data_IF_104662612853
#
_entry.id   IF_104662612853
#
_cell.length_a   1.000
_cell.length_b   1.000
_cell.length_c   1.000
_cell.angle_alpha   90.00
_cell.angle_beta   90.00
_cell.angle_gamma   90.00
#
_symmetry.space_group_name_H-M   'P 1'
#
loop_
_entity.id
_entity.type
_entity.pdbx_description
1 polymer ?
#
# COMPACT_ATOMS: atom_id res chain seq x y z
N UNK A 1 -0.21 -27.81 1.73
CA UNK A 1 -1.56 -27.48 2.26
C UNK A 1 -2.55 -27.77 0.98
N UNK A 2 -3.48 -28.62 1.76
CA UNK A 2 -4.57 -28.73 0.39
C UNK A 2 -5.36 -27.57 0.33
N UNK A 3 -6.03 -27.11 -0.85
CA UNK A 3 -6.44 -26.40 -1.27
C UNK A 3 -7.79 -25.93 -1.18
N UNK A 4 -8.50 -27.56 -0.38
CA UNK A 4 -9.85 -27.57 0.31
C UNK A 4 -10.18 -26.74 1.36
N UNK A 5 -9.06 -26.64 1.99
CA UNK A 5 -9.31 -25.73 3.36
C UNK A 5 -8.83 -24.41 3.07
N UNK A 6 -8.35 -24.13 2.19
CA UNK A 6 -8.45 -22.29 1.58
C UNK A 6 -9.72 -22.05 1.16
N UNK A 7 -10.46 -23.04 0.28
CA UNK A 7 -12.08 -22.59 0.64
C UNK A 7 -13.12 -22.37 1.44
N UNK A 8 -12.69 -22.85 2.73
CA UNK A 8 -13.30 -23.13 3.82
C UNK A 8 -13.03 -21.80 4.57
N UNK A 9 -12.01 -21.47 4.59
CA UNK A 9 -11.44 -19.55 4.67
C UNK A 9 -11.82 -18.49 3.82
N UNK A 10 -11.58 -19.02 2.92
CA UNK A 10 -11.81 -17.90 1.19
C UNK A 10 -12.93 -18.54 0.43
N UNK A 11 -14.20 -18.43 0.74
CA UNK A 11 -15.18 -19.33 -0.48
C UNK A 11 -15.10 -18.69 -1.42
N UNK A 12 -14.94 -17.60 -1.86
CA UNK A 12 -14.34 -17.00 -3.56
C UNK A 12 -13.00 -17.57 -3.85
N UNK A 13 -11.96 -18.16 -3.45
CA UNK A 13 -10.94 -18.30 -3.79
C UNK A 13 -10.69 -19.10 -4.70
N UNK A 14 -11.40 -20.45 -4.00
CA UNK A 14 -11.28 -21.97 -5.19
C UNK A 14 -12.12 -21.68 -6.80
N UNK A 15 -13.48 -20.50 -6.49
CA UNK A 15 -13.54 -20.55 -8.01
C UNK A 15 -12.90 -19.29 -8.47
N UNK A 16 -12.77 -18.45 -7.87
CA UNK A 16 -10.98 -17.60 -8.73
C UNK A 16 -10.12 -18.34 -9.61
N UNK A 17 -9.63 -19.02 -8.42
CA UNK A 17 -8.16 -20.03 -8.83
C UNK A 17 -8.15 -20.99 -9.79
N UNK A 18 -9.57 -21.33 -10.51
CA UNK A 18 -10.23 -22.16 -11.12
C UNK A 18 -10.32 -21.03 -12.77
N UNK A 19 -10.53 -19.99 -12.92
CA UNK A 19 -10.92 -19.15 -13.50
C UNK A 19 -9.07 -18.96 -14.41
N UNK A 20 -8.99 -18.72 -15.54
CA UNK A 20 -7.82 -19.13 -16.52
C UNK A 20 -7.17 -18.01 -16.14
N UNK A 21 -7.92 -16.88 -16.28
CA UNK A 21 -8.19 -15.44 -16.63
C UNK A 21 -7.12 -14.72 -15.29
N UNK A 22 -7.16 -15.50 -13.89
CA UNK A 22 -7.29 -15.28 -12.52
C UNK A 22 -6.02 -15.91 -11.78
N UNK A 23 -5.95 -17.17 -12.35
CA UNK A 23 -4.81 -18.00 -12.11
C UNK A 23 -3.61 -17.66 -11.62
N UNK A 24 -2.91 -17.35 -12.77
CA UNK A 24 -1.99 -16.52 -12.76
C UNK A 24 -1.53 -15.37 -12.12
N UNK A 25 -2.08 -14.36 -11.93
CA UNK A 25 -2.04 -13.14 -11.38
C UNK A 25 -2.92 -13.38 -9.55
N UNK A 26 -3.30 -14.20 -9.48
CA UNK A 26 -3.66 -14.61 -8.21
C UNK A 26 -2.20 -15.08 -7.34
N UNK A 27 -1.84 -16.36 -8.09
CA UNK A 27 -0.39 -16.69 -7.93
C UNK A 27 0.77 -15.77 -7.63
N UNK A 28 0.93 -14.84 -8.64
CA UNK A 28 1.61 -14.05 -8.28
C UNK A 28 1.94 -12.82 -7.27
N UNK A 29 0.72 -12.60 -7.02
CA UNK A 29 -0.24 -11.72 -6.30
C UNK A 29 0.48 -12.16 -4.79
N UNK A 30 0.24 -13.58 -4.57
CA UNK A 30 -0.08 -14.28 -3.30
C UNK A 30 1.93 -14.32 -3.21
N UNK A 31 2.65 -14.80 -3.93
CA UNK A 31 3.96 -14.57 -4.19
C UNK A 31 4.78 -13.38 -3.42
N UNK A 32 4.35 -12.12 -4.19
CA UNK A 32 4.74 -10.48 -3.69
C UNK A 32 4.31 -10.78 -2.25
N UNK A 33 3.22 -10.69 -2.30
CA UNK A 33 2.50 -10.72 -0.29
C UNK A 33 3.49 -11.39 0.25
N UNK A 34 3.70 -12.71 0.04
CA UNK A 34 4.51 -13.55 1.16
C UNK A 34 5.95 -13.29 1.35
N UNK A 35 6.29 -12.49 0.46
CA UNK A 35 7.67 -12.24 -0.06
C UNK A 35 7.93 -11.20 1.07
N UNK A 36 7.04 -10.05 0.62
CA UNK A 36 6.89 -8.64 1.29
C UNK A 36 6.55 -8.88 2.85
N UNK A 37 6.11 -9.74 3.30
CA UNK A 37 5.75 -9.90 5.00
C UNK A 37 7.92 -10.76 5.09
N UNK A 38 8.20 -11.13 4.65
CA UNK A 38 9.78 -11.95 4.89
C UNK A 38 10.58 -11.12 4.97
N UNK A 39 10.64 -9.80 4.01
CA UNK A 39 11.68 -9.03 4.06
C UNK A 39 12.35 -8.55 5.18
N UNK A 40 14.14 -8.38 5.33
CA UNK A 40 14.13 -7.52 6.73
C UNK A 40 14.23 -5.83 6.47
N UNK A 41 13.80 -5.67 5.10
CA UNK A 41 14.61 -4.68 4.78
C UNK A 41 12.90 -3.86 4.35
N UNK A 42 12.78 -2.52 4.63
CA UNK A 42 10.84 -2.45 4.36
C UNK A 42 10.73 -1.66 3.34
N UNK A 43 11.66 -1.78 2.48
CA UNK A 43 11.71 -1.04 1.09
C UNK A 43 11.47 -2.09 0.08
N UNK A 44 12.13 -3.31 0.14
CA UNK A 44 11.76 -4.10 -0.46
C UNK A 44 10.12 -4.95 -0.03
N UNK A 45 9.88 -4.62 0.84
CA UNK A 45 8.42 -4.80 1.51
C UNK A 45 7.44 -4.02 0.47
N UNK A 46 7.33 -2.40 0.33
CA UNK A 46 6.69 -1.93 0.05
C UNK A 46 6.77 -2.10 -1.63
N UNK A 47 7.95 -2.67 -1.72
CA UNK A 47 8.30 -2.71 -3.74
C UNK A 47 7.40 -3.89 -3.77
N UNK A 48 7.62 -4.89 -3.12
CA UNK A 48 6.30 -5.97 -4.07
C UNK A 48 5.55 -5.90 -3.21
N UNK A 49 5.00 -5.11 -2.52
CA UNK A 49 3.35 -4.77 -2.00
C UNK A 49 2.65 -3.85 -3.26
N UNK A 50 3.89 -3.06 -3.79
CA UNK A 50 3.53 -2.07 -5.27
C UNK A 50 3.35 -3.29 -6.14
N UNK A 51 4.13 -4.11 -5.94
CA UNK A 51 3.98 -5.23 -7.50
C UNK A 51 2.76 -5.76 -7.26
N UNK A 52 2.44 -6.98 -6.13
CA UNK A 52 1.30 -7.35 -6.36
C UNK A 52 0.09 -6.45 -6.80
N UNK A 53 0.00 -5.19 -6.10
CA UNK A 53 -1.18 -4.26 -6.35
C UNK A 53 -0.82 -3.58 -8.15
N UNK A 54 -0.18 -3.66 -8.14
CA UNK A 54 0.14 -3.29 -10.25
C UNK A 54 -0.37 -4.91 -11.27
N UNK A 55 0.11 -5.73 -10.52
CA UNK A 55 -0.36 -7.58 -11.20
C UNK A 55 -1.57 -7.37 -10.82
N UNK A 56 -2.42 -7.11 -9.70
CA UNK A 56 -3.89 -6.78 -9.49
C UNK A 56 -4.47 -5.98 -10.68
N UNK A 57 -4.15 -4.76 -10.78
CA UNK A 57 -4.72 -3.82 -11.91
C UNK A 57 -4.22 -4.14 -13.45
N UNK A 58 -3.43 -4.89 -13.48
CA UNK A 58 -3.09 -5.25 -14.91
C UNK A 58 -4.47 -6.84 -15.26
N UNK A 59 -4.09 -7.70 -14.34
CA UNK A 59 -5.54 -8.70 -14.37
C UNK A 59 -6.86 -7.89 -14.23
N UNK A 60 -7.12 -6.68 -13.46
CA UNK A 60 -8.74 -5.81 -14.04
C UNK A 60 -8.50 -4.89 -15.42
N UNK A 61 -7.20 -5.64 -16.41
CA UNK A 61 -7.28 -4.38 -17.66
C UNK A 61 -6.85 -3.05 -17.49
N UNK A 62 -6.37 -2.52 -16.95
CA UNK A 62 -6.15 -1.27 -16.07
C UNK A 62 -4.71 -0.80 -16.79
N UNK A 63 -3.79 -1.43 -17.61
CA UNK A 63 -2.80 -1.05 -18.68
C UNK A 63 -2.09 -0.01 -18.66
N UNK A 64 -3.43 0.93 -19.50
CA UNK A 64 -3.53 2.20 -19.69
C UNK A 64 -3.55 3.26 -18.91
N UNK A 65 -3.90 2.91 -17.79
CA UNK A 65 -4.30 3.93 -16.73
C UNK A 65 -3.24 4.53 -16.12
N UNK A 66 -2.71 5.42 -16.09
CA UNK A 66 -1.48 6.74 -15.91
C UNK A 66 -1.71 7.74 -15.38
N UNK A 67 -1.28 8.41 -13.83
CA UNK A 67 -0.07 7.58 -14.05
C UNK A 67 -0.41 6.50 -12.85
N UNK A 68 0.82 5.85 -12.31
CA UNK A 68 0.58 4.81 -11.20
C UNK A 68 -0.24 4.85 -10.55
N UNK A 69 -0.69 5.85 -9.50
CA UNK A 69 -1.21 6.39 -8.11
C UNK A 69 -2.81 6.46 -8.97
N UNK A 70 -2.81 6.83 -9.68
CA UNK A 70 -4.97 6.77 -10.65
C UNK A 70 -4.92 5.33 -10.96
N UNK A 71 -3.63 4.32 -11.12
CA UNK A 71 -3.97 3.02 -11.41
C UNK A 71 -4.19 2.03 -9.85
N UNK A 72 -3.49 2.37 -8.90
CA UNK A 72 -3.80 1.90 -7.84
C UNK A 72 -4.71 2.06 -7.44
N UNK A 73 -5.43 3.40 -7.13
CA UNK A 73 -6.35 4.30 -7.14
C UNK A 73 -7.26 3.79 -7.63
N UNK A 74 -7.48 3.12 -8.74
CA UNK A 74 -8.88 2.28 -9.65
C UNK A 74 -9.09 1.53 -8.84
N UNK A 75 -7.82 0.31 -8.70
CA UNK A 75 -7.37 -0.75 -8.33
C UNK A 75 -8.07 -1.09 -6.61
N UNK A 76 -7.84 -0.15 -5.75
CA UNK A 76 -8.61 -0.38 -4.21
C UNK A 76 -9.78 -0.16 -4.42
N UNK A 77 -10.40 1.38 -5.43
CA UNK A 77 -11.71 1.70 -5.53
C UNK A 77 -12.61 0.35 -6.17
N UNK A 78 -12.07 -0.80 -6.44
CA UNK A 78 -13.05 -1.99 -7.02
C UNK A 78 -13.12 -2.40 -6.08
N UNK A 79 -12.64 -2.31 -4.42
CA UNK A 79 -12.77 -3.29 -3.43
C UNK A 79 -13.30 -2.35 -2.50
N UNK A 80 -13.72 -0.80 -2.51
CA UNK A 80 -14.11 0.16 -1.77
C UNK A 80 -13.08 0.40 -0.67
N UNK A 81 -11.71 0.22 -1.04
CA UNK A 81 -10.50 0.86 -0.57
C UNK A 81 -9.71 1.89 -0.34
N UNK A 82 -10.33 2.99 -1.19
CA UNK A 82 -9.92 3.75 -1.36
C UNK A 82 -10.10 5.32 -0.89
N UNK A 83 -11.01 4.92 -0.24
CA UNK A 83 -11.25 5.79 0.94
C UNK A 83 -10.94 6.00 2.40
N UNK A 84 -9.91 4.61 2.54
CA UNK A 84 -9.72 4.08 3.74
C UNK A 84 -8.21 5.39 4.35
N UNK A 85 -8.05 6.30 5.11
CA UNK A 85 -7.08 6.79 5.71
C UNK A 85 -5.83 5.89 6.07
N UNK A 86 -4.72 6.43 5.51
CA UNK A 86 -3.49 5.97 5.92
C UNK A 86 -3.57 5.87 7.18
N UNK A 87 -2.32 4.98 7.99
CA UNK A 87 -1.66 5.37 9.27
C UNK A 87 -1.53 6.79 9.84
N UNK A 88 -1.79 7.52 11.17
CA UNK A 88 -1.90 8.54 11.41
C UNK A 88 -0.61 9.91 10.86
N UNK A 89 0.49 8.86 11.45
CA UNK A 89 1.78 9.29 11.59
C UNK A 89 2.27 9.81 9.54
N UNK A 90 2.32 8.59 8.80
CA UNK A 90 2.33 8.71 7.63
C UNK A 90 1.44 9.63 7.28
N UNK A 91 0.31 9.40 7.38
CA UNK A 91 -0.94 10.34 6.83
C UNK A 91 -0.35 11.86 7.44
N UNK A 92 -0.19 12.04 8.12
CA UNK A 92 0.41 13.41 8.14
C UNK A 92 1.33 14.03 8.00
N UNK A 93 2.55 13.20 8.01
CA UNK A 93 3.87 13.34 7.63
C UNK A 93 3.44 13.56 5.64
N UNK A 94 2.82 12.98 4.93
CA UNK A 94 2.11 13.05 3.49
C UNK A 94 1.82 14.27 3.21
N UNK A 95 0.48 14.26 4.28
CA UNK A 95 -0.73 15.88 4.14
C UNK A 95 0.68 17.17 4.14
N UNK A 96 1.14 17.00 5.22
CA UNK A 96 2.40 18.34 5.40
C UNK A 96 3.20 18.44 4.10
N UNK A 97 3.71 17.59 3.94
CA UNK A 97 4.72 17.61 2.69
C UNK A 97 3.42 18.06 1.33
N UNK A 98 2.51 17.68 1.11
CA UNK A 98 2.00 18.00 0.09
C UNK A 98 1.32 19.49 -0.24
N UNK A 99 0.65 19.49 1.10
CA UNK A 99 0.71 21.12 1.24
C UNK A 99 1.71 22.50 0.77
N UNK A 100 2.60 22.11 1.41
CA UNK A 100 3.62 22.98 0.91
C UNK A 100 4.38 22.56 -0.11
N UNK A 101 4.72 21.23 -0.75
CA UNK A 101 5.29 21.24 -1.95
C UNK A 101 4.38 20.43 -3.29
N UNK A 102 3.09 19.99 -3.06
CA UNK A 102 2.20 20.13 -4.26
C UNK A 102 0.99 19.52 -4.06
N UNK A 103 -0.01 21.30 -3.52
CA UNK A 103 -1.23 21.44 -2.84
C UNK A 103 -2.67 21.18 -3.48
N UNK A 104 -2.04 20.36 -4.86
CA UNK A 104 -2.91 19.60 -6.40
C UNK A 104 -3.04 18.40 -5.36
N UNK A 105 -2.60 17.85 -4.72
CA UNK A 105 -2.30 16.26 -3.85
C UNK A 105 -2.95 15.78 -3.01
N UNK A 106 -3.72 14.65 -2.79
CA UNK A 106 -4.25 14.39 -1.42
C UNK A 106 -3.52 13.23 -1.48
N UNK A 107 -3.21 13.57 0.44
CA UNK A 107 -3.04 12.13 1.08
C UNK A 107 -3.32 11.27 1.37
N UNK A 108 -3.95 10.23 -0.04
CA UNK A 108 -4.43 9.17 0.47
C UNK A 108 -3.66 7.79 0.04
N UNK A 109 -4.38 6.95 0.44
CA UNK A 109 -2.89 5.34 0.33
C UNK A 109 -2.59 5.46 -1.07
N UNK A 110 -3.22 5.44 -1.78
CA UNK A 110 -2.88 5.14 -3.21
C UNK A 110 -1.11 6.46 -3.88
N UNK A 111 -1.60 7.76 -3.38
CA UNK A 111 -0.95 8.54 -3.49
C UNK A 111 0.34 8.23 -2.86
N UNK A 112 0.13 8.08 -1.39
CA UNK A 112 1.30 7.69 -0.43
C UNK A 112 2.54 6.76 -1.00
N UNK A 113 1.69 5.69 -1.41
CA UNK A 113 2.20 4.45 -1.83
C UNK A 113 3.00 4.54 -2.96
N UNK A 114 2.37 5.29 -4.15
CA UNK A 114 3.08 5.77 -5.41
C UNK A 114 3.76 6.40 -5.25
N UNK A 115 4.19 7.38 -4.40
CA UNK A 115 5.24 8.23 -3.79
C UNK A 115 6.39 7.70 -3.50
N UNK A 116 6.20 7.02 -2.14
CA UNK A 116 7.42 6.10 -1.65
C UNK A 116 7.62 5.35 -2.27
N UNK A 117 6.92 4.42 -3.04
CA UNK A 117 7.80 3.69 -4.20
C UNK A 117 8.99 4.45 -5.06
N UNK A 118 8.41 5.42 -5.40
CA UNK A 118 8.93 6.31 -6.28
C UNK A 118 10.45 7.10 -5.85
N UNK A 119 10.21 7.21 -4.66
CA UNK A 119 11.52 7.39 -3.63
C UNK A 119 12.32 6.24 -3.81
N UNK A 120 11.98 5.10 -3.12
CA UNK A 120 12.67 3.59 -3.56
C UNK A 120 13.33 3.42 -4.50
N UNK A 121 12.71 3.68 -5.63
CA UNK A 121 13.18 3.42 -6.86
C UNK A 121 14.12 3.84 -7.80
N UNK A 122 13.86 5.71 -7.41
CA UNK A 122 14.43 6.92 -8.48
C UNK A 122 15.61 7.29 -7.59
N UNK A 123 15.13 7.20 -6.06
CA UNK A 123 15.77 7.65 -4.76
C UNK A 123 15.52 9.22 -5.68
N UNK A 124 16.28 10.21 -4.44
CA UNK A 124 15.94 11.63 -4.81
C UNK A 124 17.54 11.98 -5.72
N UNK A 125 17.45 11.67 -7.31
CA UNK A 125 18.48 12.65 -8.51
C UNK A 125 18.76 13.79 -7.66
N UNK A 126 19.37 14.63 -7.80
CA UNK A 126 19.78 15.88 -7.55
C UNK A 126 19.13 16.45 -8.88
N UNK A 127 17.92 17.36 -8.19
CA UNK A 127 17.20 17.98 -9.45
C UNK A 127 18.65 19.01 -10.05
N UNK A 128 19.24 18.51 -11.22
CA UNK A 128 20.08 19.65 -11.37
C UNK A 128 19.56 20.89 -12.30
N UNK A 129 18.37 21.35 -11.82
CA UNK A 129 17.54 22.16 -12.30
C UNK A 129 16.68 22.82 -10.93
N UNK A 130 16.78 24.01 -10.62
CA UNK A 130 16.32 25.49 -9.58
C UNK A 130 14.78 24.97 -9.56
N UNK A 131 14.42 24.45 -10.43
CA UNK A 131 13.03 24.47 -10.80
C UNK A 131 11.97 23.32 -10.68
N UNK A 132 12.91 21.85 -10.19
CA UNK A 132 12.66 20.70 -9.80
C UNK A 132 12.55 20.47 -7.93
N UNK A 133 11.21 21.54 -7.67
CA UNK A 133 11.16 21.30 -6.25
C UNK A 133 10.62 20.11 -5.97
N UNK A 134 11.22 19.04 -4.99
CA UNK A 134 11.33 17.92 -4.58
C UNK A 134 9.76 17.64 -4.34
N UNK A 135 9.11 16.92 -5.43
CA UNK A 135 7.89 16.77 -5.59
C UNK A 135 7.72 15.07 -4.52
N UNK A 136 8.12 15.13 -3.67
CA UNK A 136 8.32 14.11 -2.58
C UNK A 136 9.19 13.90 -1.28
N UNK A 137 9.00 13.25 -0.40
CA UNK A 137 9.80 12.89 1.13
C UNK A 137 11.08 12.36 0.64
N UNK A 138 11.60 12.26 1.91
CA UNK A 138 13.33 11.95 1.45
C UNK A 138 13.65 10.21 2.10
N UNK A 139 13.67 9.08 1.55
CA UNK A 139 14.10 8.10 2.29
C UNK A 139 15.48 7.62 2.63
N UNK A 140 16.20 8.24 1.74
CA UNK A 140 17.83 8.42 2.10
C UNK A 140 18.12 9.15 3.21
N UNK A 141 19.58 8.47 3.92
CA UNK A 141 19.43 9.56 5.55
C UNK A 141 20.69 10.79 4.88
N UNK A 142 20.34 11.48 3.32
CA UNK A 142 21.32 12.56 3.15
C UNK A 142 20.11 13.35 3.27
N UNK A 143 19.28 13.39 4.30
CA UNK A 143 18.04 14.56 4.39
C UNK A 143 18.62 15.82 4.68
N UNK A 144 18.01 17.46 3.97
CA UNK A 144 18.22 18.64 5.13
C UNK A 144 17.16 19.27 4.65
N UNK A 145 16.89 20.39 5.88
CA UNK A 145 16.54 21.03 6.63
C UNK A 145 14.99 21.06 6.13
N UNK A 146 14.65 21.22 4.39
CA UNK A 146 13.72 21.22 3.77
C UNK A 146 13.01 19.91 2.81
N UNK A 147 13.50 19.10 3.37
CA UNK A 147 13.17 17.87 3.37
C UNK A 147 13.70 16.53 3.79
N UNK A 148 13.39 16.78 5.54
CA UNK A 148 14.36 15.54 5.92
C UNK A 148 14.32 14.06 5.82
N UNK A 149 14.66 13.42 6.29
CA UNK A 149 14.46 11.86 5.99
C UNK A 149 13.46 10.94 6.36
N UNK A 150 12.17 10.22 5.59
CA UNK A 150 11.17 9.80 6.41
C UNK A 150 11.61 8.86 7.67
N UNK A 151 11.35 8.91 8.72
CA UNK A 151 11.67 8.18 9.58
C UNK A 151 11.65 7.37 9.69
N UNK A 152 12.18 5.61 10.29
CA UNK A 152 11.85 4.47 10.11
C UNK A 152 10.25 3.98 10.79
N UNK A 153 10.30 4.17 11.52
CA UNK A 153 8.70 4.08 12.25
C UNK A 153 7.61 4.60 10.79
N UNK A 154 8.26 5.55 10.57
CA UNK A 154 6.94 6.04 8.97
C UNK A 154 7.00 4.87 7.83
N UNK A 155 8.46 4.60 7.91
CA UNK A 155 8.59 4.00 6.48
C UNK A 155 8.28 2.08 7.55
N UNK A 156 7.96 1.77 8.30
CA UNK A 156 7.13 0.88 9.14
C UNK A 156 5.48 0.70 8.54
N UNK A 157 4.96 2.42 8.93
CA UNK A 157 3.75 2.49 8.87
C UNK A 157 3.64 2.04 6.77
N UNK A 158 4.14 2.56 6.34
CA UNK A 158 4.19 2.40 4.69
C UNK A 158 4.42 1.09 4.32
N UNK A 159 5.05 0.01 4.89
CA UNK A 159 4.66 -1.32 4.65
C UNK A 159 3.74 -1.74 5.06
N UNK A 160 2.86 -1.47 6.00
CA UNK A 160 2.26 -2.07 7.04
C UNK A 160 0.81 -1.33 5.79
N UNK A 161 0.92 -0.08 5.44
CA UNK A 161 -0.28 0.10 4.46
C UNK A 161 -0.23 -0.48 3.31
N UNK A 162 1.16 -0.70 2.77
CA UNK A 162 1.03 -1.78 1.47
C UNK A 162 0.69 -2.65 1.84
N UNK A 163 1.36 -4.02 2.56
CA UNK A 163 0.56 -5.22 3.06
C UNK A 163 -0.79 -5.26 2.91
N UNK A 164 -1.40 -3.86 3.93
CA UNK A 164 -2.85 -4.09 4.29
C UNK A 164 -3.83 -4.26 2.90
N UNK A 165 -3.19 -3.17 2.29
CA UNK A 165 -3.83 -2.54 0.58
C UNK A 165 -4.24 -4.14 -0.08
N UNK A 166 -2.80 -4.78 -0.09
CA UNK A 166 -2.77 -6.51 -0.99
C UNK A 166 -3.72 -7.64 0.03
N UNK A 167 -3.89 -7.41 0.90
CA UNK A 167 -4.54 -8.22 1.61
C UNK A 167 -5.87 -8.01 1.39
N UNK A 168 -6.48 -6.56 1.94
CA UNK A 168 -7.67 -6.34 1.42
C UNK A 168 -8.59 -6.32 0.22
N UNK A 169 -7.65 -6.24 -0.66
CA UNK A 169 -7.73 -6.53 -2.44
C UNK A 169 -8.08 -8.05 -2.88
N UNK A 170 -7.15 -8.56 -1.73
CA UNK A 170 -7.35 -10.58 -2.23
C UNK A 170 -8.83 -10.64 -1.54
N UNK A 171 -8.77 -10.07 -0.50
CA UNK A 171 -10.20 -10.26 0.37
C UNK A 171 -11.58 -10.02 -0.40
N UNK A 172 -11.59 -9.05 -0.97
CA UNK A 172 -12.34 -8.55 -1.83
C UNK A 172 -12.58 -9.68 -3.08
N UNK A 173 -11.37 -9.71 -3.71
CA UNK A 173 -11.68 -10.28 -4.44
C UNK A 173 -12.23 -12.07 -4.62
N UNK A 174 -11.99 -12.57 -3.31
CA UNK A 174 -12.72 -13.23 -3.01
C UNK A 174 -13.29 -13.47 -2.48
N UNK A 175 -14.30 -12.33 -2.02
CA UNK A 175 -15.84 -12.05 -1.77
C UNK A 175 -15.92 -12.71 0.23
N UNK A 176 -14.90 -12.30 0.66
CA UNK A 176 -14.22 -12.86 1.76
C UNK A 176 -15.53 -12.39 2.91
N UNK A 177 -16.27 -13.10 4.09
CA UNK A 177 -17.07 -12.90 4.36
C UNK A 177 -16.85 -12.87 5.94
N UNK A 178 -15.89 -13.55 6.24
CA UNK A 178 -15.57 -13.71 7.73
C UNK A 178 -14.89 -12.57 8.52
N UNK A 179 -14.36 -12.50 9.24
CA UNK A 179 -13.99 -11.07 10.37
C UNK A 179 -12.45 -11.30 10.19
N UNK A 180 -11.92 -9.95 9.67
CA UNK A 180 -10.58 -9.82 9.60
C UNK A 180 -10.52 -8.75 10.48
N UNK A 181 -8.64 -9.31 11.02
CA UNK A 181 -8.29 -8.55 12.12
C UNK A 181 -7.50 -7.61 11.87
N UNK A 182 -7.62 -6.39 12.15
CA UNK A 182 -6.73 -5.50 11.06
C UNK A 182 -5.77 -4.60 11.13
N UNK A 183 -4.78 -4.79 10.56
CA UNK A 183 -3.43 -4.78 10.75
C UNK A 183 -2.78 -3.43 11.15
N UNK A 184 -3.81 -2.60 10.75
CA UNK A 184 -3.11 -1.05 10.63
C UNK A 184 -3.76 -0.78 12.14
N UNK A 185 -4.44 -1.33 12.98
CA UNK A 185 -5.22 -1.38 13.83
C UNK A 185 -4.25 -1.46 15.79
N UNK A 186 -3.42 -0.76 15.40
CA UNK A 186 -2.36 -1.23 17.47
C UNK A 186 -3.30 -0.90 17.79
N UNK A 187 -3.13 -2.14 18.99
CA UNK A 187 -3.65 -3.29 20.47
C UNK A 187 -3.60 -1.49 21.22
N UNK A 188 -2.83 -0.57 20.81
CA UNK A 188 -2.90 0.69 22.44
C UNK A 188 -4.00 1.62 21.44
N UNK A 189 -4.37 1.56 20.37
CA UNK A 189 -6.25 1.91 19.83
C UNK A 189 -7.36 1.09 20.88
N UNK A 190 -7.04 0.22 21.49
CA UNK A 190 -8.44 -0.90 21.91
C UNK A 190 -7.95 -0.32 24.02
N UNK A 191 -7.25 0.30 24.42
CA UNK A 191 -7.72 0.28 25.80
C UNK A 191 -8.31 2.33 26.47
N UNK A 192 -9.20 2.59 27.08
CA UNK A 192 -10.00 1.83 27.66
C UNK A 192 -11.28 2.33 27.88
N UNK A 193 -12.18 1.39 28.46
CA UNK A 193 -13.93 2.37 28.61
C UNK A 193 -13.42 2.89 29.96
N UNK A 194 -13.84 4.07 29.69
CA UNK A 194 -13.87 4.73 30.85
C UNK A 194 -15.11 4.70 31.62
N UNK A 195 -15.23 3.71 32.49
CA UNK A 195 -16.19 3.72 33.62
C UNK A 195 -16.88 5.15 34.39
N UNK A 196 -17.52 5.76 34.21
CA UNK A 196 -17.79 7.17 35.30
C UNK A 196 -17.89 6.28 36.76
N UNK A 197 -16.93 7.00 37.82
CA UNK A 197 -16.66 6.93 38.87
C UNK A 197 -17.99 7.35 39.91
#
# INVERSE_FOLDING_TARGET
MDARYLDVAYKGFISKWKDPKWREPIAKIIEFYVRANTYPTVELSVLDSFTALDVLASAYSMETVNPASKRIRKTLEKGALDARMPPRALHTLYNNFYKTNCPSKTADSASILADFRHGIVHGNYYATRTDDIRNRPKLDDDGDLNNPPVPFEIRIEAKELGLWCVEMSLLCLFKYNGHYNDRLTKEQDIQSPQWPS
#
